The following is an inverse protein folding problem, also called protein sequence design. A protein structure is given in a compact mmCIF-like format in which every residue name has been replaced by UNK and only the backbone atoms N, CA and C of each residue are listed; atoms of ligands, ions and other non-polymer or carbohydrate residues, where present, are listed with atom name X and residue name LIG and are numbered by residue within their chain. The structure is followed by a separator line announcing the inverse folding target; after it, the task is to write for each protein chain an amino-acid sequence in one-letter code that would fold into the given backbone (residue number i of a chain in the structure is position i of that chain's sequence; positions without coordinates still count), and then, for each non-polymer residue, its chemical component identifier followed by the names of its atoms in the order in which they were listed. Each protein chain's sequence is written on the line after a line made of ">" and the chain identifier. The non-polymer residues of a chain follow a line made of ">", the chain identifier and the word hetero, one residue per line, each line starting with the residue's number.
data_IF_377138821549
#
_entry.id   IF_377138821549
#
_cell.length_a   1.000
_cell.length_b   1.000
_cell.length_c   1.000
_cell.angle_alpha   90.00
_cell.angle_beta   90.00
_cell.angle_gamma   90.00
#
_symmetry.space_group_name_H-M   'P 1'
#
loop_
_entity.id
_entity.type
_entity.pdbx_description
1 polymer ?
#
# COMPACT_ATOMS: atom_id res chain seq x y z
N UNK A 1 -0.57 -15.39 0.68
CA UNK A 1 -1.21 -15.00 -0.53
C UNK A 1 -1.82 -13.95 -0.23
N UNK A 2 -1.98 -12.29 -0.55
CA UNK A 2 -2.98 -11.78 -0.70
C UNK A 2 -4.18 -12.65 -2.01
N UNK A 3 -5.64 -12.42 -1.19
CA UNK A 3 -6.44 -13.37 -1.84
C UNK A 3 -7.99 -13.09 -2.93
N UNK A 4 -7.63 -11.57 -2.98
CA UNK A 4 -8.57 -10.33 -3.87
C UNK A 4 -8.38 -10.51 -4.87
N UNK A 5 -9.23 -10.43 -5.57
CA UNK A 5 -9.80 -9.97 -6.99
C UNK A 5 -9.22 -8.34 -7.26
N UNK A 6 -9.71 -7.39 -6.44
CA UNK A 6 -9.44 -6.07 -6.63
C UNK A 6 -7.94 -5.58 -6.79
N UNK A 7 -7.02 -6.66 -5.64
CA UNK A 7 -5.76 -6.49 -5.46
C UNK A 7 -5.27 -7.06 -6.64
N UNK A 8 -5.55 -8.26 -7.33
CA UNK A 8 -4.95 -8.65 -8.03
C UNK A 8 -4.76 -7.52 -9.25
N UNK A 9 -6.30 -6.85 -9.61
CA UNK A 9 -6.36 -5.97 -10.57
C UNK A 9 -5.76 -4.86 -10.68
N UNK A 10 -5.39 -4.30 -9.31
CA UNK A 10 -4.59 -3.34 -9.41
C UNK A 10 -3.10 -3.53 -9.28
N UNK A 11 -2.59 -4.58 -9.00
CA UNK A 11 -1.43 -5.22 -9.19
C UNK A 11 -0.43 -5.33 -11.42
N UNK A 12 -1.86 -5.67 -11.31
CA UNK A 12 -1.62 -5.81 -12.66
C UNK A 12 -1.10 -4.97 -13.88
N UNK A 13 -1.53 -3.85 -12.92
CA UNK A 13 -1.83 -2.17 -13.69
C UNK A 13 -0.52 -1.84 -13.64
N UNK A 14 0.45 -2.19 -12.22
CA UNK A 14 1.78 -1.68 -12.42
C UNK A 14 2.91 -1.95 -13.39
N UNK A 15 4.04 -1.47 -13.38
CA UNK A 15 5.12 -1.76 -14.03
C UNK A 15 6.25 -2.58 -13.28
N UNK A 16 7.42 -3.26 -13.76
CA UNK A 16 8.19 -3.46 -12.83
C UNK A 16 8.13 -4.04 -11.34
N UNK A 17 7.29 -4.80 -11.01
CA UNK A 17 6.95 -5.31 -9.48
C UNK A 17 8.14 -6.30 -9.16
N UNK A 18 8.40 -5.39 -7.85
CA UNK A 18 9.09 -6.04 -6.92
C UNK A 18 8.08 -6.41 -5.19
N UNK A 19 7.99 -7.87 -5.34
CA UNK A 19 7.61 -8.06 -4.34
C UNK A 19 8.76 -8.60 -2.87
N UNK A 20 8.54 -7.63 -2.02
CA UNK A 20 9.28 -7.54 -0.48
C UNK A 20 8.34 -7.96 0.49
N UNK A 21 8.75 -9.07 1.33
CA UNK A 21 8.93 -9.12 2.52
C UNK A 21 9.21 -8.61 4.08
N UNK A 22 8.03 -7.57 4.46
CA UNK A 22 8.25 -6.73 5.48
C UNK A 22 7.95 -7.14 7.03
N UNK A 23 8.98 -7.19 8.01
CA UNK A 23 8.33 -8.01 9.32
C UNK A 23 7.87 -6.35 9.85
N UNK A 24 6.83 -6.42 10.60
CA UNK A 24 6.25 -5.19 11.32
C UNK A 24 6.78 -5.26 12.65
N UNK A 25 7.65 -3.93 12.88
CA UNK A 25 8.00 -3.90 14.62
C UNK A 25 7.20 -4.29 15.69
N UNK A 26 6.01 -4.27 15.51
CA UNK A 26 5.13 -4.73 16.18
C UNK A 26 3.97 -5.36 16.19
N UNK A 27 4.72 -6.72 15.05
CA UNK A 27 3.75 -8.12 14.61
C UNK A 27 4.83 -8.81 14.48
N UNK A 28 4.52 -10.27 14.95
CA UNK A 28 5.05 -11.33 14.59
C UNK A 28 4.86 -11.85 13.04
N UNK A 29 3.94 -11.16 12.22
CA UNK A 29 3.18 -11.58 11.24
C UNK A 29 4.55 -10.62 9.94
N UNK A 30 5.04 -11.66 8.68
CA UNK A 30 5.43 -11.05 7.21
C UNK A 30 4.22 -10.09 6.50
N UNK A 31 4.40 -9.14 6.15
CA UNK A 31 3.48 -8.44 5.66
C UNK A 31 4.05 -8.61 3.89
N UNK A 32 3.17 -9.04 3.42
CA UNK A 32 3.94 -8.96 1.22
C UNK A 32 3.54 -7.60 1.09
N UNK A 33 4.08 -6.78 0.29
CA UNK A 33 4.13 -5.80 -0.48
C UNK A 33 5.08 -5.45 -1.60
N UNK A 34 4.00 -5.03 -2.73
CA UNK A 34 4.63 -5.13 -3.96
C UNK A 34 4.64 -3.71 -4.11
N UNK A 35 6.09 -3.64 -4.60
CA UNK A 35 6.32 -2.29 -5.35
C UNK A 35 5.85 -2.09 -6.75
N UNK A 36 5.91 -1.11 -7.33
CA UNK A 36 5.79 -0.72 -9.20
C UNK A 36 5.63 0.90 -9.27
N UNK A 37 5.86 0.73 -10.87
CA UNK A 37 5.35 2.23 -11.84
C UNK A 37 3.95 2.49 -11.77
N UNK A 38 3.59 3.03 -11.33
CA UNK A 38 2.08 3.86 -12.35
C UNK A 38 2.77 4.29 -13.70
N UNK A 39 2.03 3.54 -14.51
CA UNK A 39 2.13 3.37 -16.37
C UNK A 39 2.19 5.44 -16.63
N UNK A 40 1.53 5.76 -15.74
CA UNK A 40 1.11 7.12 -15.94
C UNK A 40 1.16 7.73 -15.55
N UNK A 41 2.47 7.26 -15.15
CA UNK A 41 3.45 8.69 -13.90
C UNK A 41 3.99 10.01 -13.62
N UNK A 42 3.47 10.56 -15.08
CA UNK A 42 4.34 11.61 -15.54
C UNK A 42 2.77 12.47 -15.73
N UNK A 43 1.50 12.40 -15.24
CA UNK A 43 0.35 12.82 -15.58
C UNK A 43 -0.55 12.67 -14.16
N UNK A 44 -0.18 11.72 -13.38
CA UNK A 44 -1.22 10.81 -12.39
C UNK A 44 -0.53 11.46 -10.72
N UNK A 45 -1.32 11.95 -10.49
CA UNK A 45 -0.74 12.10 -8.61
C UNK A 45 -1.05 11.01 -8.03
N UNK A 46 -1.11 9.81 -8.55
CA UNK A 46 -2.16 8.80 -8.04
C UNK A 46 -0.09 7.54 -7.80
N UNK A 47 0.18 7.71 -6.68
CA UNK A 47 1.26 7.29 -6.29
C UNK A 47 0.89 7.09 -4.61
N UNK A 48 2.00 6.02 -4.13
CA UNK A 48 2.26 5.57 -2.76
C UNK A 48 1.15 4.31 -2.35
N UNK A 49 0.85 4.42 -1.01
CA UNK A 49 0.89 3.23 -0.94
C UNK A 49 -1.11 2.57 -0.70
N UNK A 50 -1.48 1.39 -1.50
CA UNK A 50 -2.14 1.25 -1.53
C UNK A 50 -2.96 -0.36 0.15
N UNK A 51 -3.45 0.73 0.89
CA UNK A 51 -3.01 -0.36 1.65
C UNK A 51 -5.23 -1.41 1.65
N UNK A 52 -4.98 -2.78 1.50
CA UNK A 52 -5.95 -3.52 1.91
C UNK A 52 -6.19 -4.35 3.39
N UNK A 53 -7.35 -4.50 3.48
CA UNK A 53 -7.82 -5.73 4.27
C UNK A 53 -8.77 -6.28 4.03
N UNK A 54 -8.73 -7.51 4.22
CA UNK A 54 -9.18 -8.58 3.38
C UNK A 54 -10.13 -8.45 2.46
N UNK A 55 -9.01 -7.94 1.20
CA UNK A 55 -9.71 -7.81 -0.04
C UNK A 55 -10.51 -6.56 -0.27
N UNK A 56 -10.97 -5.89 0.68
CA UNK A 56 -11.29 -4.10 0.63
C UNK A 56 -9.85 -3.06 0.27
N UNK A 57 -9.99 -2.54 -0.22
CA UNK A 57 -9.11 -0.93 -0.27
C UNK A 57 -9.62 -0.07 0.73
N UNK A 58 -8.84 -0.23 1.70
CA UNK A 58 -8.95 1.25 3.10
C UNK A 58 -8.85 2.31 3.00
N UNK A 59 -6.98 2.71 2.57
CA UNK A 59 -6.45 3.96 1.81
C UNK A 59 -5.97 3.62 0.75
N UNK A 60 -5.97 4.54 -0.02
CA UNK A 60 -5.28 4.33 -1.53
C UNK A 60 -4.01 5.95 -1.02
N UNK A 61 -3.09 5.67 -2.06
CA UNK A 61 -2.25 6.62 -2.49
C UNK A 61 -1.62 7.44 -0.73
N UNK A 62 -1.51 6.56 -0.16
CA UNK A 62 -0.98 7.38 1.11
C UNK A 62 0.25 7.66 1.01
N UNK A 63 0.65 9.20 1.10
CA UNK A 63 3.14 9.16 0.69
C UNK A 63 3.35 8.33 2.40
N UNK A 64 4.56 7.91 1.79
CA UNK A 64 5.44 7.41 2.93
C UNK A 64 6.63 7.29 2.35
N UNK A 65 7.63 7.60 3.42
CA UNK A 65 9.19 7.84 3.98
C UNK A 65 9.84 8.91 2.64
N UNK A 66 10.45 8.49 1.37
CA UNK A 66 10.72 10.12 1.08
C UNK A 66 9.88 10.67 -0.03
N UNK A 67 8.68 9.91 -0.37
CA UNK A 67 7.60 10.75 -0.72
C UNK A 67 6.28 11.88 0.28
N UNK A 68 7.02 11.50 1.10
CA UNK A 68 6.26 12.94 1.86
C UNK A 68 7.00 14.42 2.03
N UNK A 69 8.56 14.43 1.18
CA UNK A 69 8.74 15.36 1.20
C UNK A 69 8.46 15.68 -0.11
N UNK A 70 9.06 17.50 -0.04
CA UNK A 70 8.53 18.10 -1.27
C UNK A 70 9.37 17.75 -2.80
N UNK A 71 10.18 16.61 -2.70
CA UNK A 71 11.02 16.23 -3.66
C UNK A 71 10.97 15.38 -4.50
N UNK A 72 11.00 15.17 -5.92
CA UNK A 72 10.66 14.43 -6.99
C UNK A 72 10.49 12.91 -6.41
N UNK A 73 11.37 12.47 -5.29
CA UNK A 73 11.74 11.48 -4.87
C UNK A 73 10.41 10.17 -4.77
N UNK A 74 10.36 9.06 -5.11
CA UNK A 74 9.50 8.33 -5.16
C UNK A 74 7.93 8.50 -6.18
N UNK A 75 8.22 9.36 -7.14
CA UNK A 75 6.83 10.00 -7.46
C UNK A 75 6.20 9.08 -9.02
N UNK A 76 5.20 8.40 -9.01
CA UNK A 76 5.18 7.32 -9.64
C UNK A 76 5.09 6.01 -8.92
N UNK A 77 5.66 5.82 -7.64
CA UNK A 77 5.72 4.57 -7.66
C UNK A 77 4.59 4.15 -6.59
N UNK A 78 3.97 2.90 -6.89
CA UNK A 78 2.60 2.63 -6.07
C UNK A 78 3.34 0.97 -5.38
N UNK A 79 3.08 1.41 -4.02
CA UNK A 79 3.07 -0.26 -3.08
C UNK A 79 1.54 -0.63 -2.63
N UNK A 80 1.46 -1.89 -2.95
CA UNK A 80 0.34 -2.22 -2.65
C UNK A 80 0.75 -3.33 -1.60
N UNK A 81 -0.37 -3.48 -0.56
CA UNK A 81 0.05 -4.45 0.57
C UNK A 81 -1.35 -4.74 1.23
N UNK A 82 -1.48 -5.75 1.63
CA UNK A 82 -2.79 -6.36 2.52
C UNK A 82 -2.45 -6.79 4.20
N UNK A 83 -2.86 -5.79 5.06
CA UNK A 83 -3.14 -5.44 6.37
C UNK A 83 -3.87 -6.13 7.00
N UNK A 84 -4.11 -7.45 6.79
CA UNK A 84 -4.87 -7.96 7.68
C UNK A 84 -5.46 -7.83 9.42
N UNK A 85 -4.15 -7.64 9.99
CA UNK A 85 -3.72 -7.57 11.07
C UNK A 85 -3.83 -5.80 11.81
N UNK A 86 -4.62 -5.16 11.01
CA UNK A 86 -4.82 -3.87 11.28
C UNK A 86 -6.73 -3.89 11.51
N UNK A 87 -7.36 -3.06 12.24
CA UNK A 87 -8.26 -3.35 12.60
C UNK A 87 -8.93 -1.42 11.62
N UNK A 88 -9.87 -1.49 10.67
CA UNK A 88 -10.09 -0.33 10.15
C UNK A 88 -11.21 0.38 11.12
N UNK A 89 -11.22 1.78 10.87
CA UNK A 89 -12.34 1.82 11.49
C UNK A 89 -14.04 1.67 11.02
N UNK A 90 -15.36 2.49 11.91
CA UNK A 90 -16.36 1.91 11.74
C UNK A 90 -16.70 1.93 10.04
N UNK A 91 -15.87 2.95 9.14
CA UNK A 91 -16.64 3.99 8.34
C UNK A 91 -15.33 2.92 7.22
N UNK A 92 -14.66 2.49 7.65
CA UNK A 92 -13.77 1.16 6.57
C UNK A 92 -12.89 2.16 5.68
N UNK A 93 -12.63 3.72 5.67
CA UNK A 93 -11.81 4.14 5.05
C UNK A 93 -10.64 4.90 5.99
N UNK A 94 -10.48 4.21 6.88
CA UNK A 94 -9.14 4.55 7.97
C UNK A 94 -8.87 2.90 8.81
N UNK A 95 -7.88 3.19 9.34
CA UNK A 95 -7.10 2.28 10.38
C UNK A 95 -7.65 3.11 11.57
N UNK A 96 -7.86 2.23 12.45
CA UNK A 96 -7.56 2.93 13.93
C UNK A 96 -5.71 3.05 14.29
N UNK A 97 -5.82 4.75 15.04
CA UNK A 97 -4.36 4.94 14.99
C UNK A 97 -3.76 4.08 16.35
N UNK A 98 -3.15 3.10 16.60
CA UNK A 98 -2.94 2.39 17.56
C UNK A 98 -1.25 2.05 17.04
N UNK A 99 -0.34 1.35 18.31
CA UNK A 99 0.85 1.07 17.95
C UNK A 99 1.00 0.43 16.32
N UNK A 100 0.37 -0.48 16.47
CA UNK A 100 0.66 -1.28 14.95
C UNK A 100 0.80 -0.70 13.77
N UNK A 101 -0.31 0.11 13.69
CA UNK A 101 -0.54 1.34 12.39
C UNK A 101 1.24 1.71 12.45
N UNK A 102 1.94 2.37 12.98
CA UNK A 102 3.18 3.31 13.42
C UNK A 102 4.17 2.54 13.41
#
# INVERSE_FOLDING_TARGET
>A
RPSGRAYHVDLLQLQHNECNLVRGNNTSRKIEITFGLNREKEKSEDYGMMLYNKNRLIRAFERVGCQKKADVNGVGVIGIAEVDFLQPVHSKQDFQVDKKYK
#
